data_IF_061207303838
#
_entry.id   IF_061207303838
#
_cell.length_a   1.000
_cell.length_b   1.000
_cell.length_c   1.000
_cell.angle_alpha   90.00
_cell.angle_beta   90.00
_cell.angle_gamma   90.00
#
_symmetry.space_group_name_H-M   'P 1'
#
loop_
_entity.id
_entity.type
_entity.pdbx_description
1 polymer ?
#
# COMPACT_ATOMS: atom_id res chain seq x y z
N UNK A 1 -14.15 10.92 4.75
CA UNK A 1 -13.29 9.91 5.87
C UNK A 1 -11.58 10.50 5.55
N UNK A 2 -10.85 10.10 6.42
CA UNK A 2 -9.89 10.26 6.82
C UNK A 2 -8.75 9.02 6.73
N UNK A 3 -7.83 9.04 5.65
CA UNK A 3 -6.77 8.23 5.50
C UNK A 3 -5.65 8.22 6.49
N UNK A 4 -5.33 7.22 7.32
CA UNK A 4 -3.73 7.37 8.33
C UNK A 4 -3.07 6.33 8.09
N UNK A 5 -1.98 6.42 8.16
CA UNK A 5 -0.79 5.76 7.83
C UNK A 5 -0.34 5.34 8.88
N UNK A 6 0.09 4.15 9.05
CA UNK A 6 0.46 3.88 10.62
C UNK A 6 2.22 3.94 10.59
N UNK A 7 2.92 4.32 11.73
CA UNK A 7 4.31 4.62 11.11
C UNK A 7 4.94 3.17 10.62
N UNK A 8 4.61 2.21 11.57
CA UNK A 8 4.86 0.63 10.39
C UNK A 8 4.97 0.86 9.05
N UNK A 9 3.60 1.19 8.86
CA UNK A 9 3.42 1.32 7.27
C UNK A 9 4.38 2.14 6.27
N UNK A 10 4.64 3.35 6.91
CA UNK A 10 5.94 4.27 6.46
C UNK A 10 7.15 3.94 6.57
N UNK A 11 7.68 3.12 7.80
CA UNK A 11 8.58 2.39 7.54
C UNK A 11 8.86 1.37 6.66
N UNK A 12 7.52 0.43 6.29
CA UNK A 12 7.53 -0.46 5.74
C UNK A 12 7.74 0.05 4.01
N UNK A 13 7.00 1.03 3.81
CA UNK A 13 7.00 1.58 2.34
C UNK A 13 8.71 2.27 2.08
N UNK A 14 9.25 2.95 3.52
CA UNK A 14 10.59 3.58 2.83
C UNK A 14 11.76 1.88 2.93
N UNK A 15 11.64 1.05 3.41
CA UNK A 15 12.42 -0.54 3.61
C UNK A 15 11.96 -0.97 2.08
N UNK A 16 11.33 -1.06 1.81
CA UNK A 16 10.89 -1.50 0.26
C UNK A 16 11.21 -0.57 -0.74
N UNK A 17 11.51 0.07 -0.75
CA UNK A 17 12.08 1.37 -1.48
C UNK A 17 13.53 1.13 -1.81
N UNK A 18 13.99 1.26 -0.48
CA UNK A 18 15.38 0.90 0.09
C UNK A 18 16.04 -0.42 -0.43
N UNK A 19 15.11 -1.42 -0.41
CA UNK A 19 15.44 -2.50 -1.10
C UNK A 19 15.66 -3.05 -2.23
N UNK A 20 14.23 -2.45 -3.26
CA UNK A 20 14.53 -2.47 -4.73
C UNK A 20 15.14 -1.31 -5.43
N UNK A 21 16.21 -0.16 -4.42
CA UNK A 21 16.56 1.51 -5.43
C UNK A 21 17.70 0.78 -6.16
N UNK A 22 18.59 -0.37 -5.71
CA UNK A 22 19.79 -0.87 -6.33
C UNK A 22 19.31 -1.67 -7.75
N UNK A 23 17.84 -1.97 -8.23
CA UNK A 23 17.91 -2.85 -9.22
C UNK A 23 17.17 -1.88 -10.34
N UNK A 24 16.62 -0.82 -10.04
CA UNK A 24 15.73 0.07 -11.07
C UNK A 24 16.36 2.02 -11.08
N UNK A 25 16.02 2.78 -11.75
CA UNK A 25 16.31 3.91 -12.24
C UNK A 25 15.52 4.37 -10.42
N UNK A 26 15.99 5.64 -10.53
CA UNK A 26 15.61 6.45 -9.82
C UNK A 26 14.02 7.30 -10.06
N UNK A 27 13.74 7.49 -11.50
CA UNK A 27 12.79 7.91 -11.94
C UNK A 27 11.46 6.46 -11.78
N UNK A 28 11.81 5.45 -11.97
CA UNK A 28 11.15 4.16 -11.76
C UNK A 28 10.90 4.21 -10.34
N UNK A 29 11.64 4.45 -9.35
CA UNK A 29 11.65 4.53 -7.79
C UNK A 29 10.62 4.99 -7.54
N UNK A 30 10.71 6.31 -8.02
CA UNK A 30 9.79 7.68 -7.58
C UNK A 30 8.10 6.86 -8.19
N UNK A 31 8.30 6.30 -9.32
CA UNK A 31 6.92 5.57 -10.11
C UNK A 31 6.05 4.93 -8.89
N UNK A 32 7.16 4.06 -8.73
CA UNK A 32 6.77 2.76 -7.88
C UNK A 32 5.88 3.50 -6.38
N UNK A 33 6.66 4.05 -6.12
CA UNK A 33 6.65 4.92 -4.38
C UNK A 33 5.03 5.55 -5.16
N UNK A 34 4.38 6.12 -5.66
CA UNK A 34 3.77 6.97 -6.09
C UNK A 34 2.37 6.55 -6.46
N UNK A 35 2.90 5.07 -7.20
CA UNK A 35 1.56 3.84 -7.77
C UNK A 35 1.10 3.43 -6.44
N UNK A 36 1.79 3.53 -5.18
CA UNK A 36 1.44 2.63 -4.28
C UNK A 36 0.40 3.68 -3.11
N UNK A 37 1.07 5.11 -3.09
CA UNK A 37 0.10 5.95 -2.34
C UNK A 37 -0.88 6.74 -3.02
N UNK A 38 -1.05 6.81 -4.17
CA UNK A 38 -2.22 6.72 -5.14
C UNK A 38 -3.50 5.66 -4.81
N UNK A 39 -2.79 4.17 -5.22
CA UNK A 39 -3.75 3.51 -4.62
C UNK A 39 -4.41 3.60 -3.57
N UNK A 40 -3.67 3.85 -2.30
CA UNK A 40 -3.86 4.16 -1.10
C UNK A 40 -4.90 5.37 -0.88
N UNK A 41 -4.96 6.56 -1.90
CA UNK A 41 -5.49 7.98 -2.16
C UNK A 41 -7.15 7.31 -2.66
N UNK A 42 -6.79 6.33 -3.42
CA UNK A 42 -8.46 5.66 -3.95
C UNK A 42 -9.69 5.33 -2.74
N UNK A 43 -8.81 5.00 -1.69
CA UNK A 43 -9.50 4.05 -0.38
C UNK A 43 -10.70 5.38 -0.33
N UNK A 44 -10.22 6.66 -0.05
CA UNK A 44 -10.58 7.90 0.31
C UNK A 44 -12.03 7.99 -0.28
N UNK A 45 -12.28 7.72 -1.64
CA UNK A 45 -13.23 7.35 -2.25
C UNK A 45 -14.37 6.01 -2.16
N UNK A 46 -13.54 4.76 -2.02
CA UNK A 46 -13.73 3.83 -2.01
C UNK A 46 -13.07 2.88 -1.00
N UNK A 47 -13.71 2.96 0.26
CA UNK A 47 -13.16 2.57 1.61
C UNK A 47 -13.14 0.93 1.42
N UNK A 48 -14.46 0.34 0.35
CA UNK A 48 -13.83 -0.95 0.59
C UNK A 48 -13.70 -1.54 -1.11
N UNK A 49 -12.91 -0.72 -1.14
CA UNK A 49 -11.95 -1.36 -2.48
C UNK A 49 -11.09 -2.69 -1.90
N UNK A 50 -10.61 -3.36 -2.44
CA UNK A 50 -9.59 -4.52 -2.41
C UNK A 50 -10.56 -5.55 -2.00
N UNK A 51 -10.11 -6.92 -1.99
CA UNK A 51 -10.59 -8.35 -1.42
C UNK A 51 -10.77 -8.04 -0.10
N UNK A 52 -11.13 -9.01 1.11
CA UNK A 52 -11.21 -9.15 2.32
C UNK A 52 -10.05 -10.04 2.56
N UNK A 53 -8.81 -9.83 3.33
CA UNK A 53 -7.80 -10.98 3.74
C UNK A 53 -7.71 -12.28 4.30
N UNK A 54 -8.36 -13.37 3.75
CA UNK A 54 -8.91 -14.24 4.57
C UNK A 54 -7.85 -15.13 5.32
N UNK A 55 -6.86 -14.88 5.34
CA UNK A 55 -5.70 -15.35 6.32
C UNK A 55 -5.93 -14.32 7.84
N UNK A 56 -6.83 -12.80 7.77
CA UNK A 56 -6.49 -12.09 8.37
C UNK A 56 -8.23 -12.10 9.06
N UNK A 57 -9.41 -13.14 8.75
CA UNK A 57 -10.18 -12.81 8.85
C UNK A 57 -10.99 -13.45 10.08
N UNK A 58 -10.11 -14.53 10.66
CA UNK A 58 -10.03 -15.00 12.82
C UNK A 58 -10.31 -13.96 13.46
N UNK A 59 -9.51 -12.17 12.88
CA UNK A 59 -9.06 -11.44 13.74
C UNK A 59 -10.93 -10.61 13.84
N UNK A 60 -11.75 -10.45 13.19
CA UNK A 60 -12.61 -9.96 12.08
C UNK A 60 -12.70 -8.57 12.54
N UNK A 61 -11.56 -7.63 12.28
CA UNK A 61 -11.18 -6.49 12.24
C UNK A 61 -11.51 -5.83 10.83
N UNK A 62 -12.12 -6.35 9.77
CA UNK A 62 -12.56 -6.57 8.64
C UNK A 62 -11.33 -5.91 7.48
N UNK A 63 -9.86 -6.38 7.67
CA UNK A 63 -8.73 -6.57 6.75
C UNK A 63 -8.77 -6.72 5.61
N UNK A 64 -8.40 -6.05 4.96
CA UNK A 64 -8.63 -6.07 3.42
C UNK A 64 -7.43 -6.07 2.47
N UNK A 65 -7.27 -6.73 1.48
CA UNK A 65 -6.16 -6.22 0.66
C UNK A 65 -6.51 -5.80 -0.84
N UNK A 66 -5.44 -4.54 -0.80
CA UNK A 66 -5.57 -4.33 -2.55
C UNK A 66 -4.40 -4.24 -3.32
N UNK A 67 -4.27 -4.90 -4.21
CA UNK A 67 -2.96 -5.05 -4.98
C UNK A 67 -3.25 -4.38 -6.41
N UNK A 68 -1.99 -3.65 -6.73
CA UNK A 68 -1.69 -3.04 -7.60
C UNK A 68 -0.47 -3.33 -8.64
N UNK A 69 -0.92 -3.29 -9.53
CA UNK A 69 0.21 -3.95 -10.77
C UNK A 69 -0.61 -4.92 -11.96
N UNK A 70 -0.01 -4.27 -13.19
CA UNK A 70 -0.57 -4.88 -14.37
C UNK A 70 -0.27 -6.50 -14.42
#
# INVERSE_FOLDING_TARGET
>A
MKLVFTEQSLNSLEETLNFIAPKVTYAKLIEIRNEILDAADTLLLHPLKGGKEPYLEHLELGHRRLIVGH
#
